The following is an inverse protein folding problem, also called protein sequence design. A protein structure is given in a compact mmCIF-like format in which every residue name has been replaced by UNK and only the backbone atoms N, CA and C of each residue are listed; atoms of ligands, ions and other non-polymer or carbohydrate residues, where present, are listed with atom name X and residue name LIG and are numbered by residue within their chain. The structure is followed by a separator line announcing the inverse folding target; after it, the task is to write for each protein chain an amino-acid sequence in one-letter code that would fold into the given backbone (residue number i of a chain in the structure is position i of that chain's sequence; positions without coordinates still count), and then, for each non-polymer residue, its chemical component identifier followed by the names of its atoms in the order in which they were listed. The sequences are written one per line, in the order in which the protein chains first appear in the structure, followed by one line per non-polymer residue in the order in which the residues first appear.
data_IF_637445252177
#
_entry.id   IF_637445252177
#
_cell.length_a   1.000
_cell.length_b   1.000
_cell.length_c   1.000
_cell.angle_alpha   90.00
_cell.angle_beta   90.00
_cell.angle_gamma   90.00
#
_symmetry.space_group_name_H-M   'P 1'
#
loop_
_entity.id
_entity.type
_entity.pdbx_description
1 polymer ?
#
# COMPACT_ATOMS: atom_id res chain seq x y z
N UNK A 1 6.82 6.53 -27.57
CA UNK A 1 5.31 6.62 -27.40
C UNK A 1 4.22 6.65 -28.39
N UNK A 2 4.01 5.88 -29.35
CA UNK A 2 3.38 6.59 -30.56
C UNK A 2 1.85 6.56 -30.60
N UNK A 3 1.09 5.33 -29.90
CA UNK A 3 -0.29 5.78 -29.32
C UNK A 3 -0.73 6.70 -28.34
N UNK A 4 -1.72 7.03 -27.79
CA UNK A 4 -2.29 8.40 -27.06
C UNK A 4 -4.04 7.36 -26.53
N UNK A 5 -3.88 7.68 -25.27
CA UNK A 5 -5.25 7.32 -24.92
C UNK A 5 -5.48 8.62 -23.97
N UNK A 6 -6.79 8.56 -23.74
CA UNK A 6 -7.40 9.71 -23.15
C UNK A 6 -8.64 8.85 -22.12
N UNK A 7 -8.17 9.48 -21.06
CA UNK A 7 -8.97 8.52 -19.54
C UNK A 7 -9.41 9.61 -19.07
N UNK A 8 -10.57 9.43 -18.62
CA UNK A 8 -11.79 10.40 -17.00
C UNK A 8 -10.91 9.51 -15.83
N UNK A 9 -10.52 10.73 -15.28
CA UNK A 9 -10.39 10.41 -13.65
C UNK A 9 -10.83 10.95 -12.67
N UNK A 10 -11.23 10.33 -11.26
CA UNK A 10 -12.02 11.52 -10.28
C UNK A 10 -10.63 12.45 -10.33
N UNK A 11 -11.06 13.66 -10.05
CA UNK A 11 -10.03 14.57 -9.56
C UNK A 11 -9.16 14.46 -8.18
N UNK A 12 -9.30 13.78 -6.82
CA UNK A 12 -8.88 13.36 -6.15
C UNK A 12 -7.74 12.60 -6.36
N UNK A 13 -8.09 11.46 -7.28
CA UNK A 13 -7.37 10.39 -7.58
C UNK A 13 -6.08 10.65 -8.41
N UNK A 14 -6.56 11.16 -9.62
CA UNK A 14 -5.60 12.30 -10.69
C UNK A 14 -4.56 12.80 -10.19
N UNK A 15 -5.04 13.55 -8.73
CA UNK A 15 -4.14 14.83 -7.84
C UNK A 15 -2.93 13.77 -7.13
N UNK A 16 -3.48 12.77 -6.14
CA UNK A 16 -2.72 12.12 -5.51
C UNK A 16 -1.66 10.83 -6.53
N UNK A 17 -2.40 10.58 -7.55
CA UNK A 17 -1.52 9.68 -8.80
C UNK A 17 -0.34 10.63 -9.32
N UNK A 18 -0.86 11.84 -9.45
CA UNK A 18 0.49 13.05 -10.30
C UNK A 18 1.60 13.46 -9.08
N UNK A 19 0.91 13.07 -7.73
CA UNK A 19 1.59 14.21 -6.41
C UNK A 19 2.77 12.60 -6.30
N UNK A 20 2.77 11.49 -6.15
CA UNK A 20 3.31 10.00 -6.41
C UNK A 20 4.22 9.58 -7.04
N UNK A 21 3.84 10.46 -8.23
CA UNK A 21 5.10 10.23 -9.74
C UNK A 21 5.71 10.69 -9.73
N UNK A 22 5.54 13.05 -9.36
CA UNK A 22 6.32 13.60 -8.37
C UNK A 22 7.48 13.26 -7.55
N UNK A 23 7.12 12.94 -6.83
CA UNK A 23 7.52 12.08 -5.74
C UNK A 23 8.83 10.99 -6.13
N UNK A 24 8.52 10.28 -6.89
CA UNK A 24 9.25 9.44 -7.49
C UNK A 24 10.21 9.47 -8.27
N UNK A 25 10.10 10.53 -9.00
CA UNK A 25 11.34 11.49 -10.38
C UNK A 25 10.35 10.90 -11.71
N UNK A 26 9.38 10.75 -11.41
CA UNK A 26 8.77 9.85 -13.09
C UNK A 26 7.72 10.41 -13.41
N UNK A 27 7.49 10.62 -14.52
CA UNK A 27 6.07 11.04 -15.48
C UNK A 27 4.83 10.39 -14.81
N UNK A 28 3.80 11.03 -14.94
CA UNK A 28 2.43 10.08 -14.87
C UNK A 28 2.39 9.45 -16.15
N UNK A 29 2.73 9.44 -17.51
CA UNK A 29 2.54 9.05 -18.32
C UNK A 29 4.01 7.58 -18.42
N UNK A 30 4.56 7.72 -18.09
CA UNK A 30 5.74 6.77 -17.98
C UNK A 30 5.54 5.72 -16.91
N UNK A 31 4.88 6.64 -15.79
CA UNK A 31 3.92 5.32 -14.40
C UNK A 31 3.17 4.43 -14.91
N UNK A 32 1.83 5.03 -15.99
CA UNK A 32 1.34 4.30 -16.08
C UNK A 32 1.30 3.40 -17.16
N UNK A 33 2.12 3.49 -18.02
CA UNK A 33 3.08 2.52 -19.27
C UNK A 33 4.05 1.52 -18.38
N UNK A 34 4.31 1.81 -17.36
CA UNK A 34 5.25 0.51 -16.65
C UNK A 34 3.92 -0.28 -15.80
N UNK A 35 3.15 0.04 -15.20
CA UNK A 35 1.86 -0.52 -14.75
C UNK A 35 1.22 -1.21 -15.91
N UNK A 36 0.83 -0.71 -16.84
CA UNK A 36 0.22 -1.42 -18.08
C UNK A 36 1.36 -2.67 -18.65
N UNK A 37 2.40 -2.32 -18.49
CA UNK A 37 3.51 -3.59 -18.73
C UNK A 37 3.69 -4.41 -18.37
N UNK A 38 3.65 -4.04 -16.61
CA UNK A 38 3.46 -5.13 -15.40
C UNK A 38 2.19 -6.29 -15.67
N UNK A 39 1.37 -5.50 -16.26
CA UNK A 39 -0.10 -6.01 -15.54
C UNK A 39 -0.23 -6.57 -17.42
N UNK A 40 0.28 -6.75 -18.38
CA UNK A 40 0.12 -7.39 -19.63
C UNK A 40 1.77 -8.12 -19.72
N UNK A 41 2.27 -8.34 -18.74
CA UNK A 41 3.99 -9.00 -19.16
C UNK A 41 3.81 -10.55 -18.90
N UNK A 42 2.62 -10.64 -18.02
CA UNK A 42 2.31 -12.48 -17.07
C UNK A 42 0.77 -12.66 -17.62
N UNK A 43 0.62 -13.80 -18.13
CA UNK A 43 -0.28 -14.26 -18.36
C UNK A 43 -1.25 -14.24 -16.65
N UNK A 44 -1.48 -13.50 -16.33
CA UNK A 44 -2.75 -13.17 -15.37
C UNK A 44 -4.27 -13.18 -16.28
N UNK A 45 -4.96 -14.57 -15.69
CA UNK A 45 -6.38 -14.87 -16.06
C UNK A 45 -7.60 -14.03 -15.15
N UNK A 46 -7.03 -13.36 -14.15
CA UNK A 46 -8.40 -12.44 -13.65
C UNK A 46 -6.92 -11.13 -12.59
N UNK A 47 -8.16 -10.29 -12.64
CA UNK A 47 -7.41 -9.32 -11.75
C UNK A 47 -6.95 -9.83 -10.35
N UNK A 48 -7.56 -10.27 -9.87
CA UNK A 48 -7.05 -11.10 -8.44
C UNK A 48 -5.59 -11.81 -8.50
N UNK A 49 -5.13 -11.84 -9.63
CA UNK A 49 -3.84 -12.61 -9.59
C UNK A 49 -2.62 -11.71 -10.18
N UNK A 50 -3.36 -10.61 -10.22
CA UNK A 50 -1.99 -9.57 -10.13
C UNK A 50 -1.44 -9.61 -8.76
N UNK A 51 -0.06 -9.30 -8.73
CA UNK A 51 0.91 -9.60 -7.43
C UNK A 51 0.65 -8.01 -6.49
N UNK A 52 0.21 -8.17 -5.92
CA UNK A 52 -0.27 -7.54 -4.65
C UNK A 52 1.10 -6.99 -3.91
N UNK A 53 2.10 -5.79 -4.21
CA UNK A 53 3.02 -5.59 -3.33
C UNK A 53 2.83 -5.44 -2.09
N UNK A 54 4.10 -6.13 -1.36
CA UNK A 54 3.90 -6.53 0.02
C UNK A 54 3.16 -5.56 0.61
N UNK A 55 3.34 -4.31 0.78
CA UNK A 55 3.20 -3.00 1.37
C UNK A 55 1.75 -2.68 1.42
N UNK A 56 0.78 -3.21 0.54
CA UNK A 56 -0.40 -3.01 0.44
C UNK A 56 -1.26 -3.58 1.77
N UNK A 57 -0.83 -4.84 1.77
CA UNK A 57 -1.14 -5.81 2.52
C UNK A 57 -0.93 -5.21 4.50
N UNK A 58 -0.11 -4.26 4.83
CA UNK A 58 0.33 -3.64 5.80
C UNK A 58 -1.08 -2.40 5.87
N UNK A 59 -1.44 -1.52 4.74
CA UNK A 59 -2.45 -0.96 4.67
C UNK A 59 -3.64 -1.49 4.78
N UNK A 60 -4.02 -2.68 3.95
CA UNK A 60 -5.36 -3.35 4.62
C UNK A 60 -5.80 -4.21 5.91
N UNK A 61 -4.94 -4.22 6.82
CA UNK A 61 -4.34 -4.39 8.17
C UNK A 61 -5.04 -3.64 9.38
N UNK A 62 -4.83 -2.29 8.45
CA UNK A 62 -4.29 -1.35 9.85
C UNK A 62 -3.11 -1.39 10.69
N UNK A 63 -3.24 -0.24 11.43
CA UNK A 63 -2.22 0.20 12.03
C UNK A 63 -2.06 -1.06 13.17
N UNK A 64 -1.43 -1.43 13.36
CA UNK A 64 -1.10 -3.06 14.72
C UNK A 64 -1.16 -2.05 15.89
N UNK A 65 -2.10 -2.60 17.01
CA UNK A 65 -2.44 -2.13 17.95
C UNK A 65 -1.32 -2.85 19.15
N UNK A 66 -0.39 -2.33 19.29
CA UNK A 66 0.13 -3.08 20.30
C UNK A 66 -0.31 -3.41 22.02
N UNK A 67 -1.03 -4.23 21.77
CA UNK A 67 -1.78 -4.48 23.28
C UNK A 67 -0.58 -5.01 24.34
N UNK A 68 0.30 -4.20 24.92
CA UNK A 68 0.79 -4.32 26.07
C UNK A 68 0.19 -4.89 26.80
N UNK A 69 0.25 -6.03 27.21
CA UNK A 69 -0.66 -7.10 28.45
C UNK A 69 -0.02 -6.32 29.89
N UNK A 70 -0.72 -5.74 30.46
CA UNK A 70 -0.26 -5.07 31.90
C UNK A 70 0.62 -6.15 32.82
N UNK A 71 1.45 -5.65 33.13
CA UNK A 71 2.54 -6.59 33.99
C UNK A 71 2.04 -6.97 35.24
N UNK A 72 2.25 -8.19 34.93
CA UNK A 72 1.47 -9.42 36.08
C UNK A 72 2.14 -9.37 37.63
N UNK A 73 1.75 -8.84 38.17
CA UNK A 73 2.16 -8.66 39.59
C UNK A 73 3.20 -9.51 40.30
N UNK A 74 4.20 -9.27 40.87
CA UNK A 74 4.88 -11.14 41.09
C UNK A 74 4.48 -11.37 42.63
N UNK A 75 4.64 -12.04 42.58
CA UNK A 75 4.25 -12.76 44.11
C UNK A 75 4.45 -11.93 45.12
N UNK A 76 6.07 -11.87 45.17
CA UNK A 76 7.34 -10.72 46.09
C UNK A 76 6.57 -9.23 46.20
N UNK A 77 5.82 -8.25 45.29
CA UNK A 77 5.37 -6.99 44.89
C UNK A 77 3.73 -7.43 45.75
N UNK A 78 3.00 -7.89 45.70
CA UNK A 78 2.19 -8.78 46.30
C UNK A 78 1.91 -8.42 48.14
N UNK A 79 3.52 -8.71 48.42
CA UNK A 79 3.73 -9.10 49.75
C UNK A 79 4.28 -8.00 50.32
N UNK A 80 4.92 -7.39 49.59
CA UNK A 80 5.59 -5.99 50.02
C UNK A 80 4.43 -4.74 50.48
N UNK A 81 2.91 -5.28 49.84
CA UNK A 81 2.22 -4.45 49.82
C UNK A 81 0.98 -4.33 51.07
N UNK A 82 1.17 -5.46 51.89
CA UNK A 82 0.28 -5.78 52.97
C UNK A 82 1.05 -4.91 54.51
#
# INVERSE_FOLDING_TARGET
MDAKVTLSFDQEVIQSAKAFAEKNNISLSRLTEFLLRQITSNQYTSIEDLPIADWISVVAEGEAEYRTKPRKISKADFYEKR
#
